data_IF_612908138205
#
_entry.id   IF_612908138205
#
_cell.length_a   1.000
_cell.length_b   1.000
_cell.length_c   1.000
_cell.angle_alpha   90.00
_cell.angle_beta   90.00
_cell.angle_gamma   90.00
#
_symmetry.space_group_name_H-M   'P 1'
#
loop_
_entity.id
_entity.type
_entity.pdbx_description
1 polymer ?
#
# COMPACT_ATOMS: atom_id res chain seq x y z
N UNK A 1 9.60 -19.26 -12.98
CA UNK A 1 9.20 -17.69 -12.68
C UNK A 1 9.24 -17.64 -11.59
N UNK A 2 9.84 -16.52 -10.92
CA UNK A 2 10.21 -16.13 -9.62
C UNK A 2 8.80 -15.37 -9.01
N UNK A 3 7.88 -16.75 -7.97
CA UNK A 3 6.60 -16.53 -7.52
C UNK A 3 6.35 -15.59 -6.84
N UNK A 4 6.98 -15.15 -5.91
CA UNK A 4 7.05 -14.49 -4.45
C UNK A 4 6.59 -12.89 -4.55
N UNK A 5 6.32 -12.47 -5.59
CA UNK A 5 5.34 -11.47 -5.64
C UNK A 5 3.59 -11.71 -6.50
N UNK A 6 2.51 -11.51 -5.91
CA UNK A 6 1.57 -12.08 -6.03
C UNK A 6 0.48 -11.31 -6.12
N UNK A 7 -0.44 -11.14 -7.05
CA UNK A 7 -1.90 -10.60 -6.60
C UNK A 7 -2.62 -11.51 -5.59
N UNK A 8 -3.86 -11.19 -5.18
CA UNK A 8 -4.71 -11.81 -4.30
C UNK A 8 -5.05 -12.86 -4.72
N UNK A 9 -4.92 -13.35 -6.10
CA UNK A 9 -4.93 -15.22 -6.50
C UNK A 9 -3.96 -15.53 -6.40
N UNK A 10 -3.12 -15.26 -5.77
CA UNK A 10 -1.85 -16.21 -5.84
C UNK A 10 -0.82 -15.50 -7.46
N UNK A 11 -1.43 -15.20 -8.48
CA UNK A 11 -1.02 -14.75 -9.79
C UNK A 11 0.12 -13.77 -9.75
N UNK A 12 1.47 -14.08 -10.31
CA UNK A 12 2.20 -13.36 -10.34
C UNK A 12 2.20 -11.97 -10.58
N UNK A 13 2.71 -10.62 -10.11
CA UNK A 13 2.30 -9.17 -10.30
C UNK A 13 3.05 -9.14 -11.83
N UNK A 14 2.70 -8.18 -12.00
CA UNK A 14 3.08 -7.72 -13.83
C UNK A 14 3.23 -6.45 -13.81
N UNK A 15 4.27 -5.71 -14.39
CA UNK A 15 4.74 -4.62 -14.42
C UNK A 15 3.82 -3.48 -15.65
N UNK A 16 2.68 -4.00 -15.97
CA UNK A 16 1.66 -3.12 -16.78
C UNK A 16 0.41 -2.88 -15.89
N UNK A 17 -0.01 -3.42 -14.86
CA UNK A 17 -0.94 -3.49 -13.96
C UNK A 17 -0.25 -3.02 -12.66
N UNK A 18 0.78 -3.01 -12.01
CA UNK A 18 0.75 -2.76 -10.50
C UNK A 18 2.09 -1.50 -10.49
N UNK A 19 2.07 -0.50 -9.88
CA UNK A 19 3.08 0.18 -9.50
C UNK A 19 3.26 -0.06 -8.13
N UNK A 20 4.55 0.29 -8.00
CA UNK A 20 5.55 -0.03 -6.92
C UNK A 20 6.27 1.20 -6.17
N UNK A 21 5.80 2.24 -5.45
CA UNK A 21 5.63 3.44 -5.15
C UNK A 21 6.62 2.76 -3.48
N UNK A 22 7.58 3.90 -3.26
CA UNK A 22 7.94 4.07 -2.19
C UNK A 22 7.57 5.66 -1.85
N UNK A 23 7.29 6.60 -0.27
CA UNK A 23 6.87 7.30 -0.20
C UNK A 23 6.12 7.59 1.21
N UNK A 24 5.46 8.31 1.43
CA UNK A 24 4.85 8.69 2.72
C UNK A 24 3.76 9.36 2.78
N UNK A 25 3.42 9.01 4.16
CA UNK A 25 1.63 9.52 3.88
C UNK A 25 2.19 11.40 4.61
N UNK A 26 1.04 11.82 4.60
CA UNK A 26 0.84 13.37 5.11
C UNK A 26 0.90 13.46 6.57
N UNK A 27 2.17 14.06 7.38
CA UNK A 27 2.49 13.88 8.71
C UNK A 27 1.21 13.72 10.10
N UNK A 28 0.06 14.69 9.57
CA UNK A 28 -0.75 14.30 10.60
C UNK A 28 -1.87 12.85 9.72
N UNK A 29 -1.71 12.28 9.05
CA UNK A 29 -2.09 11.28 8.44
C UNK A 29 -1.58 10.01 8.82
N UNK A 30 -2.30 8.93 9.61
CA UNK A 30 -1.79 7.83 10.00
C UNK A 30 -3.01 6.69 9.32
N UNK A 31 -2.46 5.75 8.20
CA UNK A 31 -3.04 4.92 7.34
C UNK A 31 -3.55 3.81 8.32
N UNK A 32 -4.45 3.45 8.02
CA UNK A 32 -4.98 2.58 8.61
C UNK A 32 -6.37 1.98 7.60
N UNK A 33 -7.22 0.63 8.01
CA UNK A 33 -7.99 -0.01 7.12
C UNK A 33 -9.13 0.58 7.00
N UNK A 34 -9.56 1.83 7.84
CA UNK A 34 -10.93 1.95 7.98
C UNK A 34 -10.78 3.87 7.54
N UNK A 35 -9.59 4.02 7.15
CA UNK A 35 -9.42 5.25 6.15
C UNK A 35 -8.67 5.08 4.83
N UNK A 36 -8.91 3.90 3.97
CA UNK A 36 -8.77 3.83 2.76
C UNK A 36 -8.96 4.42 2.13
N UNK A 37 -10.11 5.34 1.93
CA UNK A 37 -10.81 5.78 0.81
C UNK A 37 -9.96 7.36 1.15
N UNK A 38 -8.74 7.91 2.19
CA UNK A 38 -8.50 8.84 2.01
C UNK A 38 -7.01 8.72 1.88
N UNK A 39 -6.62 7.43 1.17
CA UNK A 39 -4.86 7.39 1.49
C UNK A 39 -4.59 7.84 0.18
N UNK A 40 -4.87 7.65 -1.04
CA UNK A 40 -4.80 8.32 -2.64
C UNK A 40 -4.17 9.61 -2.40
N UNK A 41 -5.15 10.35 -1.53
CA UNK A 41 -5.02 12.11 -1.32
C UNK A 41 -3.98 12.73 -0.37
N UNK A 42 -4.09 11.87 0.43
CA UNK A 42 -2.65 11.90 1.24
C UNK A 42 -1.32 11.06 1.37
N UNK A 43 -1.10 10.80 0.24
CA UNK A 43 -0.21 10.14 -0.16
C UNK A 43 1.02 10.84 -0.88
N UNK A 44 2.11 10.73 -0.34
CA UNK A 44 3.05 11.81 -1.50
C UNK A 44 4.09 10.48 -1.85
N UNK A 45 4.27 10.78 -3.18
CA UNK A 45 5.29 9.40 -3.95
C UNK A 45 6.82 10.13 -4.07
N UNK A 46 7.65 9.48 -2.91
CA UNK A 46 9.02 9.79 -3.37
C UNK A 46 9.75 9.45 -4.10
N UNK A 47 9.82 8.05 -4.43
CA UNK A 47 10.00 7.56 -5.75
C UNK A 47 9.28 6.02 -6.26
N UNK A 48 9.51 5.72 -7.51
CA UNK A 48 8.76 4.57 -7.84
C UNK A 48 9.73 3.46 -8.73
N UNK A 49 9.25 2.23 -8.86
CA UNK A 49 10.37 1.29 -9.21
C UNK A 49 9.52 0.33 -10.42
N UNK A 50 10.39 0.00 -11.38
CA UNK A 50 9.71 -0.86 -12.13
C UNK A 50 9.71 -2.33 -12.09
N UNK A 51 8.51 -2.66 -11.99
CA UNK A 51 8.81 -4.51 -11.37
C UNK A 51 9.44 -5.12 -12.68
N UNK A 52 10.78 -6.03 -12.20
CA UNK A 52 11.17 -6.72 -13.74
C UNK A 52 10.41 -8.05 -13.49
N UNK A 53 9.46 -8.47 -14.26
CA UNK A 53 8.96 -9.56 -14.02
C UNK A 53 9.96 -10.57 -14.66
N UNK A 54 10.68 -10.29 -15.66
CA UNK A 54 12.39 -11.68 -15.82
C UNK A 54 12.64 -11.93 -14.79
N UNK A 55 13.33 -10.96 -14.05
CA UNK A 55 13.61 -11.18 -12.67
C UNK A 55 13.12 -11.26 -11.27
N UNK A 56 12.15 -10.87 -11.20
CA UNK A 56 10.81 -11.07 -9.86
C UNK A 56 11.41 -10.06 -9.12
N UNK A 57 12.44 -9.16 -9.38
CA UNK A 57 12.03 -8.16 -8.29
C UNK A 57 12.04 -6.96 -8.97
N UNK A 58 11.41 -6.07 -8.14
CA UNK A 58 11.89 -4.15 -8.47
C UNK A 58 12.85 -3.47 -7.98
N UNK A 59 13.77 -2.60 -8.02
CA UNK A 59 14.84 -1.35 -7.53
C UNK A 59 14.69 -0.34 -8.44
N UNK A 60 14.78 0.71 -7.60
CA UNK A 60 15.07 1.96 -8.23
C UNK A 60 15.86 2.95 -6.95
N UNK A 61 16.59 3.71 -7.14
CA UNK A 61 17.78 4.56 -6.47
C UNK A 61 17.45 6.01 -6.82
N UNK A 62 17.13 6.70 -5.90
CA UNK A 62 17.08 8.27 -6.11
C UNK A 62 17.64 9.15 -4.91
N UNK A 63 18.00 10.76 -4.98
CA UNK A 63 18.33 10.97 -3.86
C UNK A 63 17.01 12.10 -3.26
N UNK A 64 17.75 12.01 -1.93
CA UNK A 64 17.03 13.01 -1.55
C UNK A 64 17.70 14.10 -1.44
N UNK A 65 16.97 15.61 -1.43
CA UNK A 65 17.64 16.76 -1.87
C UNK A 65 17.69 17.15 -0.48
N UNK A 66 18.61 18.58 -0.83
CA UNK A 66 19.17 19.27 0.36
C UNK A 66 17.73 20.04 1.53
N UNK A 67 16.70 19.94 0.77
CA UNK A 67 15.08 20.39 1.48
C UNK A 67 14.08 19.37 1.41
N UNK A 68 14.98 18.05 1.58
CA UNK A 68 14.47 16.89 1.71
C UNK A 68 13.37 16.22 1.09
N UNK A 69 13.44 16.96 -0.60
CA UNK A 69 12.02 16.46 -1.52
C UNK A 69 12.86 15.26 -2.35
N UNK A 70 12.22 14.65 -3.06
CA UNK A 70 13.24 13.83 -4.01
C UNK A 70 13.60 14.73 -5.35
N UNK A 71 14.58 14.04 -6.42
CA UNK A 71 14.74 14.01 -7.76
C UNK A 71 13.96 13.16 -8.24
N UNK A 72 13.23 12.23 -7.78
CA UNK A 72 12.64 11.27 -8.69
C UNK A 72 11.71 11.90 -10.04
N UNK A 73 11.65 11.52 -11.15
CA UNK A 73 11.10 12.45 -11.83
C UNK A 73 9.20 11.80 -11.47
N UNK A 74 9.15 10.86 -10.78
CA UNK A 74 8.15 10.14 -9.98
C UNK A 74 7.69 11.09 -8.69
N UNK A 75 8.35 11.73 -8.50
CA UNK A 75 7.78 12.62 -7.12
C UNK A 75 6.62 13.18 -7.15
N UNK A 76 5.78 13.07 -6.21
CA UNK A 76 4.29 14.20 -6.23
C UNK A 76 4.87 15.49 -6.13
N UNK A 77 4.61 16.22 -7.17
CA UNK A 77 4.96 18.00 -7.06
C UNK A 77 4.44 18.59 -6.02
N UNK A 78 5.05 19.49 -5.15
CA UNK A 78 5.39 20.60 -3.93
C UNK A 78 4.54 20.25 -3.19
N UNK A 79 5.69 18.70 -2.84
CA UNK A 79 5.55 18.05 -1.28
C UNK A 79 6.03 18.92 -0.51
N UNK A 80 5.59 18.72 1.08
CA UNK A 80 6.78 19.15 1.85
C UNK A 80 7.87 18.04 1.98
N UNK A 81 8.74 18.34 2.80
CA UNK A 81 9.99 17.70 3.12
C UNK A 81 10.05 16.18 3.84
N UNK A 82 10.06 15.21 2.66
CA UNK A 82 10.39 13.82 3.41
C UNK A 82 11.30 13.78 4.62
N UNK A 83 12.32 14.45 5.01
CA UNK A 83 12.78 14.27 5.64
C UNK A 83 12.46 14.19 7.79
N UNK A 84 12.79 12.66 7.81
CA UNK A 84 12.42 12.22 9.26
C UNK A 84 10.75 11.78 9.21
N UNK A 85 10.02 11.83 7.91
CA UNK A 85 9.03 10.88 7.73
C UNK A 85 9.28 9.33 7.75
N UNK A 86 8.27 8.60 8.14
CA UNK A 86 8.02 6.90 7.69
C UNK A 86 7.87 6.74 6.35
N UNK A 87 8.83 5.81 6.05
CA UNK A 87 8.51 5.17 4.51
C UNK A 87 8.27 4.28 4.55
N UNK A 88 6.99 3.85 3.30
CA UNK A 88 5.77 2.79 3.39
C UNK A 88 6.61 2.67 1.91
N UNK A 89 6.16 1.22 1.61
CA UNK A 89 5.72 0.45 0.16
C UNK A 89 4.62 0.78 -0.40
N UNK A 90 4.00 0.78 -1.27
CA UNK A 90 2.45 1.00 -1.36
C UNK A 90 2.75 0.15 -3.05
N UNK A 91 1.80 -1.07 -2.99
CA UNK A 91 1.71 -1.63 -4.12
C UNK A 91 0.77 -1.40 -4.60
N UNK A 92 -0.22 -1.26 -5.90
CA UNK A 92 -1.39 -1.25 -6.45
C UNK A 92 -1.31 -0.81 -7.87
N UNK A 93 -2.81 -1.69 -8.30
CA UNK A 93 -2.69 -1.68 -9.67
C UNK A 93 -4.39 -0.28 -9.89
N UNK A 94 -4.35 0.48 -8.90
CA UNK A 94 -5.43 1.60 -8.76
C UNK A 94 -5.45 2.46 -7.06
N UNK A 95 -6.40 3.96 -7.49
CA UNK A 95 -5.90 4.34 -6.34
C UNK A 95 -7.44 4.77 -5.52
N UNK A 96 -8.59 3.81 -5.62
CA UNK A 96 -9.65 3.55 -5.20
C UNK A 96 -10.03 2.47 -4.14
N UNK A 97 -10.52 2.43 -3.25
CA UNK A 97 -10.66 1.28 -2.59
C UNK A 97 -11.88 0.20 -3.49
N UNK A 98 -11.72 -0.10 -4.63
CA UNK A 98 -13.60 -0.61 -5.40
C UNK A 98 -13.06 -2.02 -5.43
N UNK A 99 -13.89 -2.90 -5.71
CA UNK A 99 -14.26 -4.27 -6.33
C UNK A 99 -12.91 -4.67 -7.61
N UNK A 100 -12.36 -4.92 -7.77
CA UNK A 100 -11.37 -5.19 -8.12
C UNK A 100 -9.98 -4.14 -8.48
N UNK A 101 -9.67 -3.31 -7.57
CA UNK A 101 -8.32 -3.08 -7.11
C UNK A 101 -7.55 -3.82 -6.10
N UNK A 102 -6.34 -3.93 -5.93
CA UNK A 102 -5.32 -4.51 -5.21
C UNK A 102 -3.85 -3.59 -4.56
N UNK A 103 -4.36 -3.73 -3.32
CA UNK A 103 -3.25 -3.49 -2.91
C UNK A 103 -2.32 -4.04 -1.87
N UNK A 104 -1.59 -3.05 -1.71
CA UNK A 104 -0.39 -3.64 -0.39
C UNK A 104 0.30 -2.84 0.23
N UNK A 105 0.01 -2.21 1.62
CA UNK A 105 0.48 -1.37 2.05
C UNK A 105 1.49 -1.69 3.38
N UNK A 106 2.61 -1.54 3.09
CA UNK A 106 3.55 -2.33 4.39
C UNK A 106 4.99 -1.45 4.61
N UNK A 107 5.97 -1.66 5.71
CA UNK A 107 6.66 -0.87 6.05
C UNK A 107 7.52 -1.61 7.21
N UNK A 108 8.47 -1.64 6.98
CA UNK A 108 9.66 -1.78 8.37
C UNK A 108 9.66 -0.42 9.05
N UNK A 109 9.74 -0.29 10.57
CA UNK A 109 10.18 0.33 11.32
C UNK A 109 11.43 1.12 11.40
N UNK A 110 12.48 0.41 10.81
CA UNK A 110 13.61 1.27 10.64
C UNK A 110 13.26 2.02 9.04
N UNK A 111 12.58 2.16 8.57
CA UNK A 111 12.56 2.76 7.20
C UNK A 111 11.65 4.15 7.87
N UNK A 112 13.01 5.17 7.78
CA UNK A 112 12.74 6.57 8.04
C UNK A 112 13.54 7.24 7.13
N UNK A 113 12.85 7.96 6.45
CA UNK A 113 13.93 8.98 5.53
C UNK A 113 14.86 9.44 5.82
N UNK A 114 15.97 10.08 5.96
CA UNK A 114 17.40 10.18 6.59
C UNK A 114 16.94 12.11 6.28
N UNK A 115 17.29 12.49 7.37
CA UNK A 115 17.53 13.92 7.36
C UNK A 115 18.32 14.58 7.04
N UNK A 116 18.30 15.37 5.81
CA UNK A 116 19.42 15.97 5.19
C UNK A 116 20.36 17.25 6.03
N UNK A 117 21.92 16.94 6.32
CA UNK A 117 22.25 17.74 7.29
C UNK A 117 22.97 19.28 5.77
N UNK A 118 22.38 20.37 6.13
CA UNK A 118 22.62 21.16 5.07
C UNK A 118 24.39 21.93 5.52
N UNK A 119 24.62 21.81 6.89
CA UNK A 119 26.21 22.30 6.83
C UNK A 119 27.16 21.18 6.28
N UNK A 120 26.99 20.11 6.20
CA UNK A 120 27.65 18.77 5.51
C UNK A 120 27.74 18.62 4.21
N UNK A 121 28.37 19.76 3.29
CA UNK A 121 28.62 19.87 2.19
C UNK A 121 29.20 19.05 1.02
N UNK A 122 30.34 18.87 1.99
CA UNK A 122 31.63 17.97 1.86
C UNK A 122 31.94 16.18 1.33
N UNK A 123 31.08 15.94 2.18
CA UNK A 123 30.96 14.26 2.01
C UNK A 123 29.83 13.76 1.47
N UNK A 124 30.15 12.39 0.72
CA UNK A 124 29.20 11.43 0.60
C UNK A 124 28.08 11.37 1.43
N UNK A 125 27.09 11.30 2.00
CA UNK A 125 26.11 10.56 3.15
C UNK A 125 25.85 8.88 3.40
N UNK A 126 26.71 8.44 2.13
CA UNK A 126 26.01 6.97 2.34
C UNK A 126 25.05 6.65 1.05
N UNK A 127 24.56 5.43 0.90
CA UNK A 127 23.05 4.97 0.43
C UNK A 127 22.76 4.41 1.25
N UNK A 128 21.71 4.75 1.94
CA UNK A 128 20.57 4.00 2.61
C UNK A 128 20.00 3.07 1.72
N UNK A 129 20.21 1.62 1.86
CA UNK A 129 18.69 0.64 1.15
C UNK A 129 17.72 0.22 1.87
N UNK A 130 16.73 -0.21 1.55
CA UNK A 130 15.69 -0.10 1.72
C UNK A 130 15.26 -1.57 1.11
N UNK A 131 15.08 -2.52 1.86
CA UNK A 131 14.70 -4.40 1.48
C UNK A 131 13.54 -4.84 2.25
N UNK A 132 12.57 -5.63 1.13
CA UNK A 132 11.83 -6.06 1.69
C UNK A 132 12.01 -7.12 2.91
N UNK A 133 13.14 -7.49 2.60
CA UNK A 133 13.91 -8.59 3.71
C UNK A 133 13.91 -7.68 4.96
N UNK A 134 13.93 -6.40 5.08
CA UNK A 134 13.94 -6.08 6.24
C UNK A 134 12.51 -6.12 7.29
N UNK A 135 11.46 -6.43 6.64
CA UNK A 135 10.09 -6.39 6.98
C UNK A 135 9.86 -7.79 7.63
N UNK A 136 10.03 -7.85 8.79
CA UNK A 136 10.45 -9.44 9.26
C UNK A 136 9.00 -9.54 10.52
N UNK A 137 8.34 -8.59 10.74
CA UNK A 137 7.02 -8.72 12.25
C UNK A 137 6.13 -7.74 11.84
N UNK A 138 6.02 -6.64 11.46
CA UNK A 138 5.49 -5.53 10.99
C UNK A 138 4.02 -6.20 9.97
N UNK A 139 3.00 -5.68 10.89
CA UNK A 139 1.88 -6.44 9.97
C UNK A 139 1.25 -5.08 8.86
N UNK A 140 1.37 -5.74 7.49
CA UNK A 140 0.91 -4.74 6.83
C UNK A 140 -0.37 -4.14 6.93
N UNK A 141 0.05 -2.68 6.85
CA UNK A 141 -1.68 -1.75 6.89
C UNK A 141 -2.90 -2.53 5.71
N UNK A 142 -2.11 -2.93 4.79
CA UNK A 142 -3.10 -3.46 3.96
C UNK A 142 -2.41 -4.48 2.99
N UNK A 143 -2.80 -5.84 2.75
CA UNK A 143 -2.07 -6.89 1.71
C UNK A 143 -1.20 -8.17 2.97
N UNK A 144 -0.79 -8.55 1.97
CA UNK A 144 0.52 -9.61 3.02
C UNK A 144 2.04 -9.45 2.91
N UNK A 145 2.60 -9.58 3.81
CA UNK A 145 4.05 -9.83 3.77
C UNK A 145 4.20 -11.43 4.56
N UNK A 146 5.06 -12.70 3.28
CA UNK A 146 5.44 -13.87 4.38
C UNK A 146 3.70 -14.38 4.77
N UNK A 147 4.25 -14.63 5.74
CA UNK A 147 3.23 -15.15 6.41
C UNK A 147 1.77 -14.26 7.40
N UNK A 148 2.18 -13.09 7.56
CA UNK A 148 2.12 -11.99 7.93
C UNK A 148 0.86 -11.21 7.22
N UNK A 149 -0.08 -11.35 7.41
CA UNK A 149 -1.37 -10.66 6.91
C UNK A 149 -1.87 -9.38 6.97
N UNK A 150 -1.99 -8.56 6.72
CA UNK A 150 -2.87 -7.09 7.07
C UNK A 150 -4.28 -7.22 6.67
N UNK A 151 -5.05 -6.27 6.78
CA UNK A 151 -6.49 -6.23 5.95
C UNK A 151 -6.53 -6.43 4.90
N UNK A 152 -7.81 -6.86 4.41
CA UNK A 152 -8.00 -7.00 2.89
C UNK A 152 -9.07 -8.51 2.75
N UNK A 153 -9.23 -8.73 1.34
CA UNK A 153 -9.49 -9.92 0.80
C UNK A 153 -8.80 -10.57 -0.10
N UNK A 154 -8.29 -11.90 -0.02
CA UNK A 154 -7.54 -12.88 -1.02
C UNK A 154 -8.15 -14.25 -0.94
N UNK A 155 -7.76 -14.84 -2.21
CA UNK A 155 -7.96 -16.08 -2.49
C UNK A 155 -7.20 -17.58 -2.00
N UNK A 156 -5.63 -17.07 -2.85
CA UNK A 156 -4.80 -17.39 -2.50
C UNK A 156 -4.02 -17.60 -0.72
N UNK A 157 -4.06 -18.52 0.09
CA UNK A 157 -3.14 -18.23 1.18
C UNK A 157 -2.11 -19.06 1.25
N UNK A 158 -1.25 -19.48 0.29
CA UNK A 158 0.27 -19.66 0.06
C UNK A 158 1.25 -18.54 0.86
N UNK A 159 2.16 -18.74 1.44
CA UNK A 159 3.53 -17.92 2.26
C UNK A 159 3.71 -17.29 0.63
N UNK A 160 4.23 -15.87 0.38
CA UNK A 160 4.59 -15.75 -1.00
C UNK A 160 5.33 -14.15 0.11
N UNK A 161 6.71 -13.55 -1.02
CA UNK A 161 7.62 -12.81 -0.30
C UNK A 161 6.27 -11.60 -0.14
N UNK A 162 5.46 -11.34 -0.95
CA UNK A 162 4.33 -9.85 -0.95
C UNK A 162 3.06 -10.38 -1.67
N UNK A 163 1.94 -9.52 -0.90
CA UNK A 163 1.01 -10.56 -2.05
C UNK A 163 -0.05 -8.93 -1.64
N UNK A 164 -0.56 -8.67 -2.95
CA UNK A 164 -1.89 -7.70 -2.69
C UNK A 164 -2.78 -8.33 -2.72
N UNK A 165 -3.93 -7.41 -1.89
CA UNK A 165 -5.03 -8.08 -1.46
C UNK A 165 -5.81 -7.04 -2.40
N UNK A 166 -7.40 -7.72 -2.72
CA UNK A 166 -8.57 -6.68 -2.85
C UNK A 166 -9.70 -6.27 -2.16
N UNK A 167 -10.50 -5.46 -2.92
CA UNK A 167 -12.01 -4.93 -2.30
C UNK A 167 -12.97 -5.92 -2.73
N UNK A 168 -13.71 -6.01 -1.75
CA UNK A 168 -15.07 -6.72 -2.05
C UNK A 168 -16.17 -5.26 -1.95
N UNK A 169 -17.15 -5.76 -2.92
CA UNK A 169 -18.05 -4.89 -2.96
C UNK A 169 -18.81 -4.99 -1.32
N UNK A 170 -18.31 -3.80 0.11
CA UNK A 170 -19.12 -3.76 0.53
C UNK A 170 -20.79 -4.18 0.63
N UNK A 171 -21.60 -5.65 0.93
CA UNK A 171 -23.31 -5.58 0.94
C UNK A 171 -23.72 -4.30 1.41
N UNK A 172 -23.93 -3.98 0.25
CA UNK A 172 -24.50 -2.05 0.64
C UNK A 172 -25.78 -2.42 1.99
N UNK A 173 -25.37 -1.36 2.67
CA UNK A 173 -26.28 -1.46 3.55
C UNK A 173 -27.81 -0.85 3.15
N UNK A 174 -28.24 -0.74 2.21
CA UNK A 174 -29.30 -0.41 1.17
C UNK A 174 -29.91 -2.14 1.24
N UNK A 175 -28.84 -2.76 0.96
CA UNK A 175 -29.82 -4.32 0.68
C UNK A 175 -29.93 -4.97 2.24
N UNK A 176 -29.13 -4.55 2.89
CA UNK A 176 -29.30 -5.40 4.35
C UNK A 176 -30.64 -4.37 4.91
N UNK A 177 -30.20 -3.44 4.89
CA UNK A 177 -32.00 -2.52 4.64
C UNK A 177 -33.33 -2.96 4.24
N UNK A 178 -33.17 -3.32 2.92
CA UNK A 178 -34.40 -3.94 1.85
C UNK A 178 -34.34 -4.69 2.75
N UNK A 179 -33.70 -5.92 2.91
CA UNK A 179 -33.91 -7.31 3.18
C UNK A 179 -34.65 -7.39 4.49
N UNK A 180 -34.01 -6.43 5.73
CA UNK A 180 -34.66 -6.24 6.85
C UNK A 180 -35.92 -5.47 6.96
N UNK A 181 -35.76 -4.85 6.06
CA UNK A 181 -37.59 -4.07 5.46
C UNK A 181 -38.32 -5.40 5.30
N UNK A 182 -38.58 -6.32 4.35
CA UNK A 182 -38.72 -7.37 3.66
C UNK A 182 -39.24 -8.35 4.57
N UNK A 183 -38.65 -8.56 5.53
CA UNK A 183 -38.61 -9.48 6.44
C UNK A 183 -39.73 -8.98 7.72
N UNK A 184 -39.54 -8.12 8.08
CA UNK A 184 -40.48 -6.96 9.16
C UNK A 184 -41.47 -7.00 8.59
N UNK A 185 -42.28 -6.45 7.26
CA UNK A 185 -42.95 -6.44 6.61
C UNK A 185 -43.91 -7.78 6.26
N UNK A 186 -43.13 -8.70 6.37
CA UNK A 186 -43.61 -10.16 6.05
C UNK A 186 -44.13 -11.45 7.26
N UNK A 187 -43.28 -10.61 8.35
CA UNK A 187 -43.50 -10.82 9.42
C UNK A 187 -44.69 -10.55 10.29
N UNK A 188 -45.11 -9.32 9.83
CA UNK A 188 -46.39 -8.34 10.52
C UNK A 188 -47.30 -8.98 9.83
N UNK A 189 -47.65 -9.29 8.79
CA UNK A 189 -48.48 -9.75 7.59
C UNK A 189 -49.08 -11.60 7.88
N UNK A 190 -47.98 -12.10 8.42
CA UNK A 190 -48.17 -13.95 8.74
C UNK A 190 -49.00 -13.86 10.38
N UNK A 191 -48.91 -12.18 11.42
CA UNK A 191 -49.49 -12.18 12.54
C UNK A 191 -50.55 -11.99 12.57
N UNK A 192 -51.05 -10.97 11.36
CA UNK A 192 -52.75 -10.54 10.85
C UNK A 192 -53.53 -11.52 9.91
N UNK A 193 -53.03 -12.64 10.15
CA UNK A 193 -53.87 -13.79 9.52
C UNK A 193 -54.20 -14.80 10.50
#
# INVERSE_FOLDING_TARGET
VFSDLTDSNGQALDQNTFVFEIGAFDPTFVPDSSNTSQWASNWRVFDRAAYSQANGYFTSTTHIMNDGTSNSPFETPSVPSFAGLEAYLWVRNGDNPVPGTEWLLTRASAWVFPVPDPTEDCCDKGVIEWSVSDIVAEVPKWGKQGTIGGPGVFTDSNPHTLQTYTFVPEPSSALLAALAGVFAVTRRRRNHA
#
